data_IF_926637637545
#
_entry.id   IF_926637637545
#
_cell.length_a   1.000
_cell.length_b   1.000
_cell.length_c   1.000
_cell.angle_alpha   90.00
_cell.angle_beta   90.00
_cell.angle_gamma   90.00
#
_symmetry.space_group_name_H-M   'P 1'
#
loop_
_entity.id
_entity.type
_entity.pdbx_description
1 polymer ?
#
# COMPACT_ATOMS: atom_id res chain seq x y z
N UNK A 1 13.90 -5.65 -22.28
CA UNK A 1 14.95 -4.69 -21.86
C UNK A 1 14.59 -4.56 -20.22
N UNK A 2 15.38 -4.60 -19.68
CA UNK A 2 15.58 -4.66 -18.19
C UNK A 2 15.06 -3.02 -17.98
N UNK A 3 13.89 -3.17 -17.22
CA UNK A 3 13.34 -1.81 -17.02
C UNK A 3 14.31 -1.50 -15.57
N UNK A 4 14.07 0.20 -15.85
CA UNK A 4 14.89 1.08 -14.63
C UNK A 4 14.60 0.85 -13.62
N UNK A 5 15.70 0.83 -12.51
CA UNK A 5 15.83 0.35 -11.05
C UNK A 5 15.09 2.45 -10.65
N UNK A 6 15.00 2.21 -9.36
CA UNK A 6 14.07 3.44 -8.99
C UNK A 6 15.34 4.16 -9.28
N UNK A 7 16.73 4.48 -8.21
CA UNK A 7 17.63 5.38 -8.56
C UNK A 7 17.89 5.75 -9.93
N UNK A 8 17.83 5.05 -10.75
CA UNK A 8 18.42 5.24 -12.37
C UNK A 8 16.92 6.32 -12.54
N UNK A 9 15.99 6.46 -12.63
CA UNK A 9 14.62 6.87 -12.92
C UNK A 9 14.97 8.32 -11.78
N UNK A 10 14.85 8.21 -10.78
CA UNK A 10 15.41 9.58 -10.02
C UNK A 10 16.22 10.70 -10.47
N UNK A 11 17.65 10.26 -11.30
CA UNK A 11 18.53 10.83 -12.24
C UNK A 11 17.70 11.58 -13.16
N UNK A 12 17.32 11.16 -13.71
CA UNK A 12 16.73 11.20 -14.78
C UNK A 12 15.30 12.44 -14.45
N UNK A 13 14.64 12.70 -13.71
CA UNK A 13 13.46 13.26 -13.31
C UNK A 13 13.12 13.09 -11.94
N UNK A 14 11.77 13.16 -11.76
CA UNK A 14 11.16 13.59 -10.78
C UNK A 14 10.28 11.65 -10.89
N UNK A 15 9.75 11.53 -9.75
CA UNK A 15 9.20 9.89 -9.87
C UNK A 15 8.35 10.11 -9.00
N UNK A 16 6.85 9.85 -9.55
CA UNK A 16 5.32 10.07 -8.87
C UNK A 16 4.95 8.28 -8.08
N UNK A 17 4.77 9.12 -6.82
CA UNK A 17 4.02 7.66 -5.79
C UNK A 17 3.06 7.51 -6.01
N UNK A 18 2.53 6.78 -5.15
CA UNK A 18 0.72 6.32 -4.92
C UNK A 18 0.76 7.27 -3.66
N UNK A 19 -1.05 7.43 -3.51
CA UNK A 19 -1.38 7.66 -2.84
C UNK A 19 -1.60 7.03 -1.54
N UNK A 20 -2.43 7.77 -0.49
CA UNK A 20 -2.78 6.78 0.56
C UNK A 20 -3.87 6.06 0.53
N UNK A 21 -3.24 4.43 0.41
CA UNK A 21 -4.39 3.82 0.72
C UNK A 21 -4.85 2.98 1.87
N UNK A 22 -4.80 3.93 3.11
CA UNK A 22 -5.70 3.60 4.21
C UNK A 22 -6.81 4.80 4.17
N UNK A 23 -6.48 5.47 3.92
CA UNK A 23 -7.32 6.69 3.35
C UNK A 23 -8.52 6.29 2.85
N UNK A 24 -8.43 5.73 1.25
CA UNK A 24 -8.79 5.58 0.46
C UNK A 24 -9.43 3.74 0.72
N UNK A 25 -9.21 3.05 1.33
CA UNK A 25 -9.56 1.81 1.72
C UNK A 25 -10.61 2.24 2.85
N UNK A 26 -10.37 3.02 3.59
CA UNK A 26 -11.50 3.67 5.28
C UNK A 26 -12.54 4.03 4.00
N UNK A 27 -12.59 4.70 3.27
CA UNK A 27 -13.80 5.70 2.74
C UNK A 27 -14.53 4.86 1.77
N UNK A 28 -14.33 3.55 1.20
CA UNK A 28 -14.70 2.37 0.54
C UNK A 28 -15.29 1.82 1.71
N UNK A 29 -14.95 1.37 2.88
CA UNK A 29 -15.84 0.74 4.12
C UNK A 29 -14.53 -0.42 4.24
N UNK A 30 -13.42 -0.95 3.44
CA UNK A 30 -12.82 -1.96 3.29
C UNK A 30 -12.45 -2.03 4.67
N UNK A 31 -11.70 -0.87 5.72
CA UNK A 31 -11.02 -0.45 6.65
C UNK A 31 -11.39 -0.31 7.65
N UNK A 32 -10.90 0.13 8.84
CA UNK A 32 -10.78 1.38 10.11
C UNK A 32 -9.26 0.97 9.85
N UNK A 33 -8.92 2.69 10.12
CA UNK A 33 -7.84 3.33 10.74
C UNK A 33 -7.37 2.52 12.08
N UNK A 34 -6.38 1.89 12.09
CA UNK A 34 -5.91 1.08 13.14
C UNK A 34 -4.31 -0.20 12.70
N UNK A 35 -3.71 -0.62 14.22
CA UNK A 35 -3.20 -1.93 13.94
C UNK A 35 -3.43 -2.91 12.77
N UNK A 36 -4.82 -3.11 12.82
CA UNK A 36 -5.21 -4.05 11.83
C UNK A 36 -5.49 -3.74 10.76
N UNK A 37 -4.71 -2.86 10.01
CA UNK A 37 -5.36 -2.81 8.68
C UNK A 37 -4.33 -3.17 7.63
N UNK A 38 -3.39 -3.80 8.02
CA UNK A 38 -2.79 -4.57 6.59
C UNK A 38 -3.30 -6.07 6.83
N UNK A 39 -4.68 -6.14 8.02
CA UNK A 39 -5.27 -7.81 7.62
C UNK A 39 -6.00 -7.97 6.24
N UNK A 40 -6.47 -6.19 5.62
CA UNK A 40 -7.16 -5.98 4.86
C UNK A 40 -6.64 -6.59 3.43
N UNK A 41 -5.20 -7.04 3.25
CA UNK A 41 -4.44 -7.88 2.08
C UNK A 41 -4.41 -9.75 2.18
N UNK A 42 -5.18 -10.02 3.62
CA UNK A 42 -5.70 -11.46 3.78
C UNK A 42 -6.49 -11.41 3.69
N UNK A 43 -7.71 -10.72 4.13
CA UNK A 43 -9.31 -10.82 4.47
C UNK A 43 -9.83 -10.15 3.09
N UNK A 44 -9.56 -8.93 2.31
CA UNK A 44 -9.80 -8.51 1.08
C UNK A 44 -9.35 -8.19 0.28
N UNK A 45 -7.87 -8.96 -0.32
CA UNK A 45 -7.20 -8.81 -1.41
C UNK A 45 -7.30 -8.05 -2.43
N UNK A 46 -9.10 -8.45 -3.16
CA UNK A 46 -9.23 -8.38 -4.18
C UNK A 46 -9.29 -6.12 -3.94
N UNK A 47 -9.50 -5.37 -3.01
CA UNK A 47 -10.03 -3.97 -2.85
C UNK A 47 -9.10 -3.72 -2.61
N UNK A 48 -7.92 -4.60 -1.57
CA UNK A 48 -6.36 -3.72 -2.29
C UNK A 48 -5.56 -3.60 -3.69
N UNK A 49 -6.11 -4.71 -4.23
CA UNK A 49 -5.36 -4.85 -5.61
C UNK A 49 -6.06 -3.98 -6.54
N UNK A 50 -7.68 -3.89 -6.61
CA UNK A 50 -7.76 -2.63 -6.89
C UNK A 50 -7.67 -1.22 -7.07
N UNK A 51 -7.42 -1.14 -5.41
CA UNK A 51 -6.38 0.74 -5.43
C UNK A 51 -5.21 0.45 -5.98
N UNK A 52 -4.69 -0.83 -5.96
CA UNK A 52 -3.14 -0.90 -6.52
C UNK A 52 -3.30 -0.35 -8.11
N UNK A 53 -4.24 -1.04 -8.74
CA UNK A 53 -4.10 -0.89 -10.11
C UNK A 53 -4.98 0.62 -10.52
N UNK A 54 -5.49 0.89 -9.64
CA UNK A 54 -6.13 2.65 -9.87
C UNK A 54 -4.59 3.71 -9.50
N UNK A 55 -4.01 3.38 -8.65
CA UNK A 55 -2.80 4.36 -8.36
C UNK A 55 -2.19 4.80 -9.69
N UNK A 56 -1.78 3.16 -9.93
CA UNK A 56 -1.03 2.85 -11.40
C UNK A 56 -1.49 3.52 -12.64
N UNK A 57 -3.27 3.61 -13.35
CA UNK A 57 -4.04 4.33 -13.73
C UNK A 57 -3.82 5.46 -13.73
N UNK A 58 -3.54 6.50 -12.29
CA UNK A 58 -3.89 7.59 -12.33
C UNK A 58 -2.29 7.79 -12.66
N UNK A 59 -1.68 7.39 -12.43
CA UNK A 59 -0.09 7.54 -13.39
C UNK A 59 1.25 7.59 -12.39
N UNK A 60 1.15 7.13 -11.04
CA UNK A 60 1.99 5.93 -10.45
C UNK A 60 2.87 5.57 -10.33
N UNK A 61 3.88 5.91 -10.71
CA UNK A 61 5.50 5.23 -11.17
C UNK A 61 6.10 4.34 -10.06
N UNK A 62 5.78 4.26 -8.87
CA UNK A 62 5.82 3.21 -8.44
C UNK A 62 4.92 3.36 -7.06
N UNK A 63 4.67 1.97 -6.72
CA UNK A 63 3.45 1.60 -5.74
C UNK A 63 4.37 1.16 -4.70
N UNK A 64 3.74 2.08 -3.08
CA UNK A 64 4.19 1.42 -2.03
C UNK A 64 3.12 0.12 -1.43
N UNK A 65 3.73 -1.20 -1.11
CA UNK A 65 3.32 -2.38 -0.64
C UNK A 65 2.10 -1.60 1.02
N UNK A 66 1.11 -2.34 1.36
CA UNK A 66 0.48 -2.03 2.75
C UNK A 66 0.87 -2.78 3.96
N UNK A 67 1.89 -1.92 4.16
CA UNK A 67 2.79 -3.03 5.13
C UNK A 67 3.39 -1.81 6.11
N UNK A 68 2.74 -0.38 6.59
CA UNK A 68 3.04 0.75 7.29
C UNK A 68 2.71 0.00 8.96
N UNK A 69 1.75 -0.78 9.60
CA UNK A 69 1.71 -1.77 10.77
C UNK A 69 1.94 -2.70 10.76
N UNK A 70 2.65 -3.41 9.58
CA UNK A 70 2.47 -5.25 9.07
C UNK A 70 3.78 -5.53 10.13
N UNK A 71 4.34 -4.42 11.24
CA UNK A 71 5.13 -4.86 12.44
C UNK A 71 4.93 -6.37 13.69
N UNK A 72 5.23 -7.17 13.98
CA UNK A 72 5.00 -7.82 15.05
C UNK A 72 4.58 -6.82 16.15
N UNK A 73 5.34 -5.78 16.53
CA UNK A 73 5.14 -5.27 17.52
C UNK A 73 3.55 -4.04 17.32
N UNK A 74 3.53 -3.72 16.54
CA UNK A 74 2.03 -3.04 15.84
C UNK A 74 1.11 -4.04 16.09
N UNK A 75 1.30 -5.16 14.99
CA UNK A 75 0.24 -6.65 15.16
C UNK A 75 -0.20 -7.12 16.31
N UNK A 76 0.93 -6.78 17.65
CA UNK A 76 1.00 -7.67 19.12
C UNK A 76 0.10 -6.46 19.90
N UNK A 77 -0.65 -5.44 19.53
CA UNK A 77 -1.49 -4.69 20.39
C UNK A 77 -2.74 -5.12 20.00
N UNK A 78 -2.97 -5.41 18.84
CA UNK A 78 -4.22 -6.10 18.32
C UNK A 78 -4.08 -7.58 18.88
N UNK A 79 -3.59 -8.66 19.25
CA UNK A 79 -3.60 -9.89 19.18
C UNK A 79 -3.06 -10.38 18.06
N UNK A 80 -2.33 -10.14 17.11
CA UNK A 80 -2.43 -10.82 15.62
C UNK A 80 -0.84 -10.68 15.67
N UNK A 81 0.24 -10.79 16.51
CA UNK A 81 1.49 -11.04 16.41
C UNK A 81 1.46 -12.78 17.19
N UNK A 82 2.13 -13.01 15.59
CA UNK A 82 2.17 -14.80 15.85
C UNK A 82 3.12 -14.87 15.79
#
# INVERSE_FOLDING_TARGET
MTKKGILERLKEGPVLGDGGYLLELEKRGWVRAGPFTPEVALVYPQALRELHVEFREAGADVLQALTFYASRDKLATVGRAI
#
